data_IF_255989029152
#
_entry.id   IF_255989029152
#
_cell.length_a   1.000
_cell.length_b   1.000
_cell.length_c   1.000
_cell.angle_alpha   90.00
_cell.angle_beta   90.00
_cell.angle_gamma   90.00
#
_symmetry.space_group_name_H-M   'P 1'
#
loop_
_entity.id
_entity.type
_entity.pdbx_description
1 polymer ?
#
# COMPACT_ATOMS: atom_id res chain seq x y z
N UNK A 1 5.07 67.79 10.31
CA UNK A 1 5.32 67.04 9.20
C UNK A 1 5.43 65.42 10.10
N UNK A 2 5.12 64.74 9.87
CA UNK A 2 4.61 63.13 10.26
C UNK A 2 5.75 62.47 9.24
N UNK A 3 7.16 61.91 9.99
CA UNK A 3 7.74 60.93 9.14
C UNK A 3 7.45 59.79 8.73
N UNK A 4 7.39 59.44 7.99
CA UNK A 4 7.05 57.84 7.89
C UNK A 4 7.75 56.74 8.06
N UNK A 5 7.65 56.34 9.20
CA UNK A 5 8.61 54.92 9.56
C UNK A 5 8.62 54.28 8.25
N UNK A 6 9.90 54.05 8.03
CA UNK A 6 9.93 53.01 6.73
C UNK A 6 9.75 51.70 7.27
N UNK A 7 9.22 51.01 6.57
CA UNK A 7 8.70 49.54 6.59
C UNK A 7 10.05 48.99 5.78
N UNK A 8 11.10 48.39 6.96
CA UNK A 8 11.61 47.05 7.10
C UNK A 8 11.02 46.06 6.11
N UNK A 9 11.61 45.64 5.03
CA UNK A 9 11.13 44.57 4.69
C UNK A 9 11.15 43.12 5.19
N UNK A 10 10.64 42.39 6.29
CA UNK A 10 10.64 41.04 6.57
C UNK A 10 11.39 39.78 5.43
N UNK A 11 12.46 39.96 6.00
CA UNK A 11 13.54 38.97 4.96
C UNK A 11 13.13 37.74 5.59
N UNK A 12 12.63 37.05 4.83
CA UNK A 12 11.99 35.42 5.27
C UNK A 12 13.25 34.80 5.26
N UNK A 13 14.03 33.94 5.84
CA UNK A 13 14.99 32.95 5.66
C UNK A 13 13.92 31.64 4.69
N UNK A 14 14.97 31.84 3.61
CA UNK A 14 14.23 30.66 2.81
C UNK A 14 14.44 29.15 3.03
N UNK A 15 13.29 28.14 3.70
CA UNK A 15 13.92 27.13 3.94
C UNK A 15 14.00 26.29 2.23
N UNK A 16 15.23 25.52 2.83
CA UNK A 16 15.81 24.90 1.90
C UNK A 16 14.90 23.41 1.75
N UNK A 17 13.05 23.21 1.17
CA UNK A 17 12.47 21.98 1.38
C UNK A 17 13.37 21.02 0.56
N UNK A 18 14.01 19.51 0.86
CA UNK A 18 13.86 18.37 0.39
C UNK A 18 13.25 18.05 -1.07
N UNK A 19 14.04 17.80 -2.06
CA UNK A 19 13.31 17.67 -3.19
C UNK A 19 12.09 16.37 -3.04
N UNK A 20 10.81 16.72 -3.52
CA UNK A 20 9.72 15.16 -3.71
C UNK A 20 10.12 14.55 -4.63
N UNK A 21 10.28 13.73 -3.41
CA UNK A 21 10.66 11.95 -4.00
C UNK A 21 9.82 10.95 -3.26
N UNK A 22 9.66 9.98 -4.08
CA UNK A 22 9.27 8.79 -3.12
C UNK A 22 10.57 8.11 -2.72
N UNK A 23 10.19 8.01 -0.95
CA UNK A 23 11.01 7.56 -0.16
C UNK A 23 10.91 5.89 -0.36
N UNK A 24 12.29 5.11 -0.33
CA UNK A 24 12.47 3.75 -0.45
C UNK A 24 13.25 3.56 1.01
N UNK A 25 12.62 2.82 1.97
CA UNK A 25 13.01 1.96 3.03
C UNK A 25 14.06 1.09 2.30
N UNK A 26 15.71 1.68 2.81
CA UNK A 26 16.33 0.94 2.56
C UNK A 26 16.60 0.07 3.58
N UNK A 27 16.13 -0.30 4.86
CA UNK A 27 16.23 -1.40 5.30
C UNK A 27 15.80 -2.25 5.32
N UNK A 28 16.26 -3.94 5.69
CA UNK A 28 15.23 -4.83 5.09
C UNK A 28 13.75 -5.00 6.27
N UNK A 29 12.53 -5.30 6.44
CA UNK A 29 11.66 -5.65 6.90
C UNK A 29 12.21 -6.43 8.25
N UNK A 30 11.29 -5.84 9.04
CA UNK A 30 12.02 -6.47 10.63
C UNK A 30 11.35 -7.99 10.80
N UNK A 31 12.08 -9.03 10.94
CA UNK A 31 11.49 -10.33 10.98
C UNK A 31 10.37 -10.57 12.22
N UNK A 32 9.58 -10.70 12.04
CA UNK A 32 8.92 -10.51 13.75
C UNK A 32 8.53 -12.09 13.49
N UNK A 33 8.63 -12.89 12.58
CA UNK A 33 8.46 -14.46 12.60
C UNK A 33 9.46 -15.34 11.79
N UNK A 34 9.96 -16.43 12.15
CA UNK A 34 10.55 -17.12 11.33
C UNK A 34 10.83 -17.66 10.17
N UNK A 35 11.41 -17.76 8.82
CA UNK A 35 10.97 -18.33 7.63
C UNK A 35 9.80 -19.38 7.49
N UNK A 36 10.35 -20.79 8.78
CA UNK A 36 9.34 -21.46 8.53
C UNK A 36 7.75 -21.13 9.80
N UNK A 37 7.78 -20.32 10.00
CA UNK A 37 6.26 -19.69 10.39
C UNK A 37 5.67 -18.84 9.23
N UNK A 38 6.28 -18.32 8.27
CA UNK A 38 5.87 -17.40 7.34
C UNK A 38 5.30 -18.46 6.16
N UNK A 39 5.90 -19.68 5.79
CA UNK A 39 5.77 -20.78 5.04
C UNK A 39 4.37 -21.41 5.78
N UNK A 40 4.02 -21.83 6.97
CA UNK A 40 2.95 -22.15 8.08
C UNK A 40 1.88 -21.34 7.33
N UNK A 41 2.23 -19.81 7.38
CA UNK A 41 1.20 -18.94 7.26
C UNK A 41 0.52 -19.13 5.63
N UNK A 42 1.63 -19.38 4.45
CA UNK A 42 1.25 -19.46 3.45
C UNK A 42 0.71 -20.19 3.00
N UNK A 43 1.21 -22.17 3.31
CA UNK A 43 0.25 -23.29 3.17
C UNK A 43 -1.04 -22.87 3.75
N UNK A 44 -1.01 -22.47 5.11
CA UNK A 44 -2.27 -22.30 5.58
C UNK A 44 -3.03 -21.36 4.71
N UNK A 45 -2.47 -20.19 4.19
CA UNK A 45 -3.51 -19.41 3.47
C UNK A 45 -4.09 -19.89 2.37
N UNK A 46 -3.02 -20.55 1.48
CA UNK A 46 -3.68 -21.43 0.15
C UNK A 46 -4.56 -22.57 0.67
N UNK A 47 -4.47 -23.15 1.70
CA UNK A 47 -5.53 -24.14 2.26
C UNK A 47 -7.10 -23.38 2.31
N UNK A 48 -6.67 -22.72 3.07
CA UNK A 48 -7.92 -21.47 2.73
C UNK A 48 -8.88 -21.27 1.55
N UNK A 49 -8.01 -20.58 0.94
CA UNK A 49 -8.45 -20.09 -0.87
C UNK A 49 -8.65 -21.41 -1.59
N UNK A 50 -8.40 -22.87 -1.22
CA UNK A 50 -8.81 -24.12 -1.92
C UNK A 50 -9.96 -24.40 -1.23
N UNK A 51 -9.99 -24.51 -0.15
CA UNK A 51 -10.94 -25.43 0.41
C UNK A 51 -12.56 -24.52 1.05
N UNK A 52 -12.15 -23.18 1.00
CA UNK A 52 -13.32 -22.34 1.58
C UNK A 52 -13.66 -21.48 0.47
N UNK A 53 -12.43 -20.70 -0.02
CA UNK A 53 -12.76 -19.62 -1.25
C UNK A 53 -13.20 -18.36 -1.01
N UNK A 54 -13.71 -17.18 -1.38
CA UNK A 54 -14.07 -15.90 -1.21
C UNK A 54 -14.84 -15.66 -2.27
N UNK A 55 -16.14 -14.76 -1.41
CA UNK A 55 -16.88 -14.41 -2.47
C UNK A 55 -16.41 -12.89 -3.27
N UNK A 56 -16.82 -13.05 -4.48
CA UNK A 56 -15.93 -11.78 -5.46
C UNK A 56 -17.69 -11.01 -5.82
N UNK A 57 -17.84 -9.88 -5.68
CA UNK A 57 -19.09 -9.53 -6.07
C UNK A 57 -18.98 -8.74 -7.31
N UNK A 58 -17.83 -8.62 -7.80
CA UNK A 58 -17.56 -7.97 -9.23
C UNK A 58 -17.85 -9.39 -10.24
N UNK A 59 -18.62 -9.31 -10.86
CA UNK A 59 -19.19 -10.37 -12.37
C UNK A 59 -18.11 -9.84 -13.62
N UNK A 60 -17.28 -9.51 -13.52
CA UNK A 60 -15.96 -8.79 -14.40
C UNK A 60 -14.83 -9.56 -13.77
N UNK A 61 -14.41 -9.51 -12.75
CA UNK A 61 -13.65 -10.35 -11.64
C UNK A 61 -13.01 -11.50 -11.61
N UNK A 62 -14.79 -12.40 -11.15
CA UNK A 62 -15.48 -13.78 -11.51
C UNK A 62 -14.96 -13.97 -13.14
N UNK A 63 -15.09 -13.60 -14.33
CA UNK A 63 -15.16 -13.76 -15.57
C UNK A 63 -13.34 -14.20 -15.73
N UNK A 64 -12.69 -13.27 -15.49
CA UNK A 64 -11.29 -13.40 -15.83
C UNK A 64 -10.47 -14.69 -14.85
N UNK A 65 -10.77 -14.48 -13.51
CA UNK A 65 -10.88 -16.30 -12.59
C UNK A 65 -11.59 -17.24 -12.75
N UNK A 66 -12.19 -17.35 -13.62
CA UNK A 66 -12.38 -18.38 -14.39
C UNK A 66 -12.36 -19.11 -15.38
N UNK A 67 -11.79 -17.99 -16.14
CA UNK A 67 -11.19 -17.96 -17.32
C UNK A 67 -9.73 -18.83 -17.44
N UNK A 68 -8.96 -17.70 -16.19
CA UNK A 68 -7.40 -18.47 -15.65
C UNK A 68 -7.56 -19.78 -14.81
N UNK A 69 -8.91 -20.71 -14.97
CA UNK A 69 -8.97 -22.02 -13.91
C UNK A 69 -9.63 -22.00 -12.97
N UNK A 70 -9.90 -20.65 -12.41
CA UNK A 70 -10.54 -20.75 -10.87
C UNK A 70 -12.00 -21.64 -11.19
N UNK A 71 -12.08 -22.70 -9.71
CA UNK A 71 -13.53 -22.93 -9.65
C UNK A 71 -14.50 -21.91 -9.16
N UNK A 72 -15.70 -21.42 -10.17
CA UNK A 72 -16.60 -20.50 -9.50
C UNK A 72 -18.01 -21.38 -8.93
N UNK A 73 -19.15 -21.01 -8.51
CA UNK A 73 -19.79 -21.84 -7.57
C UNK A 73 -21.29 -21.38 -9.08
N UNK A 74 -21.63 -21.81 -9.01
CA UNK A 74 -22.77 -21.98 -9.32
C UNK A 74 -23.82 -20.29 -9.31
N UNK A 75 -24.05 -19.96 -8.18
CA UNK A 75 -24.15 -18.70 -7.59
C UNK A 75 -23.48 -17.49 -8.17
N UNK A 76 -22.72 -17.58 -8.80
CA UNK A 76 -21.55 -16.38 -9.36
C UNK A 76 -20.85 -16.02 -8.15
#
# INVERSE_FOLDING_TARGET
>A
MKRGRSKQKRVVPVVQQAPYRQLKNPYQPMLVFSDDEIESIHQSSLKVLCDTGMDILSPRAVAILKREGAMVDSNG
#
